data_IF_885530203860
#
_entry.id   IF_885530203860
#
_cell.length_a   1.000
_cell.length_b   1.000
_cell.length_c   1.000
_cell.angle_alpha   90.00
_cell.angle_beta   90.00
_cell.angle_gamma   90.00
#
_symmetry.space_group_name_H-M   'P 1'
#
loop_
_entity.id
_entity.type
_entity.pdbx_description
1 polymer ?
#
# COMPACT_ATOMS: atom_id res chain seq x y z
N UNK A 1 31.73 14.21 16.13
CA UNK A 1 30.95 14.82 15.26
C UNK A 1 29.25 13.36 15.60
N UNK A 2 28.31 14.15 15.79
CA UNK A 2 27.77 13.14 16.38
C UNK A 2 26.80 12.93 14.96
N UNK A 3 25.35 12.09 15.15
CA UNK A 3 24.79 11.59 14.24
C UNK A 3 23.32 12.19 14.99
N UNK A 4 22.54 12.92 14.19
CA UNK A 4 20.98 13.56 14.69
C UNK A 4 20.15 13.38 14.02
N UNK A 5 19.18 12.46 14.45
CA UNK A 5 17.96 11.94 14.26
C UNK A 5 16.79 13.22 14.35
N UNK A 6 16.23 14.04 12.82
CA UNK A 6 15.22 14.78 13.06
C UNK A 6 14.08 14.10 12.22
N UNK A 7 13.19 14.02 12.99
CA UNK A 7 11.57 13.66 12.72
C UNK A 7 11.21 14.99 11.86
N UNK A 8 10.67 15.05 10.56
CA UNK A 8 10.08 15.81 10.48
C UNK A 8 8.60 15.44 9.87
N UNK A 9 7.67 16.49 9.18
CA UNK A 9 6.77 16.24 9.12
C UNK A 9 5.54 16.77 7.59
N UNK A 10 5.32 15.63 6.96
CA UNK A 10 4.91 16.63 5.64
C UNK A 10 3.67 17.55 5.90
N UNK A 11 3.46 19.05 5.32
CA UNK A 11 3.29 19.94 5.65
C UNK A 11 1.14 19.34 5.67
N UNK A 12 1.32 18.19 5.02
CA UNK A 12 -0.62 17.97 4.66
C UNK A 12 -0.86 16.29 5.16
N UNK A 13 0.26 15.78 5.86
CA UNK A 13 -0.23 14.34 6.49
C UNK A 13 -0.52 14.54 7.80
N UNK A 14 -1.48 13.67 8.37
CA UNK A 14 -2.15 13.93 9.83
C UNK A 14 -1.05 12.83 10.32
N UNK A 15 -0.10 12.41 10.25
CA UNK A 15 0.74 11.03 10.43
C UNK A 15 2.47 11.61 11.06
N UNK A 16 2.20 11.86 12.53
CA UNK A 16 3.56 12.51 12.79
C UNK A 16 5.01 11.78 12.63
N UNK A 17 5.43 12.19 11.97
CA UNK A 17 7.21 11.37 11.25
C UNK A 17 6.92 10.58 9.97
N UNK A 18 6.40 11.36 9.04
CA UNK A 18 6.71 10.24 7.59
C UNK A 18 8.17 10.31 6.90
N UNK A 19 9.30 11.21 7.55
CA UNK A 19 10.55 11.37 7.40
C UNK A 19 11.59 11.38 8.57
N UNK A 20 12.42 10.18 8.50
CA UNK A 20 13.74 10.63 9.38
C UNK A 20 14.72 11.10 8.34
N UNK A 21 15.43 12.11 9.01
CA UNK A 21 17.18 13.08 8.45
C UNK A 21 17.71 12.83 9.46
N UNK A 22 18.85 12.49 8.91
CA UNK A 22 19.94 11.93 9.99
C UNK A 22 20.96 13.29 9.48
N UNK A 23 21.43 14.02 9.96
CA UNK A 23 22.44 15.12 9.90
C UNK A 23 23.31 15.02 11.13
N UNK A 24 24.68 15.00 10.46
CA UNK A 24 26.10 15.02 11.18
C UNK A 24 26.60 16.24 11.72
N UNK A 25 26.34 16.77 12.80
CA UNK A 25 26.64 17.96 13.89
C UNK A 25 27.24 17.66 15.20
N UNK A 26 27.71 18.63 15.70
CA UNK A 26 28.26 19.01 16.53
C UNK A 26 27.40 18.89 18.05
N UNK A 27 26.40 19.79 17.79
CA UNK A 27 25.60 20.06 18.77
C UNK A 27 23.98 19.62 18.13
N UNK A 28 23.16 19.52 18.86
CA UNK A 28 21.90 19.55 18.64
C UNK A 28 21.12 20.65 17.44
N UNK A 29 21.44 22.00 17.79
CA UNK A 29 20.93 23.10 17.67
C UNK A 29 21.31 23.27 15.82
N UNK A 30 23.07 22.88 16.01
CA UNK A 30 23.87 22.64 14.67
C UNK A 30 22.39 21.91 13.59
N UNK A 31 22.24 20.46 14.16
CA UNK A 31 21.76 19.61 13.31
C UNK A 31 20.51 19.92 12.75
N UNK A 32 19.71 20.62 14.38
CA UNK A 32 18.67 21.07 13.67
C UNK A 32 18.76 22.44 12.64
N UNK A 33 19.10 23.26 12.88
CA UNK A 33 19.67 24.17 11.36
C UNK A 33 20.08 23.82 10.28
N UNK A 34 20.91 22.87 10.26
CA UNK A 34 21.48 22.12 9.02
C UNK A 34 19.79 21.48 8.19
N UNK A 35 19.42 20.53 8.61
CA UNK A 35 18.26 20.20 8.50
C UNK A 35 17.33 21.53 7.67
N UNK A 36 16.61 22.26 8.74
CA UNK A 36 16.02 23.16 8.36
C UNK A 36 16.71 24.13 7.22
N UNK A 37 17.89 24.20 6.51
CA UNK A 37 18.59 24.27 5.27
C UNK A 37 17.91 23.81 4.05
N UNK A 38 18.36 22.22 4.67
CA UNK A 38 17.87 21.40 3.63
C UNK A 38 16.62 21.24 2.76
N UNK A 39 15.66 21.24 3.93
CA UNK A 39 14.31 20.97 3.72
C UNK A 39 13.22 21.90 3.73
N UNK A 40 13.30 22.62 2.15
CA UNK A 40 12.31 23.56 1.45
C UNK A 40 11.10 23.01 1.73
N UNK A 41 10.46 22.79 2.21
CA UNK A 41 8.70 23.07 2.71
C UNK A 41 8.35 21.55 3.04
N UNK A 42 9.46 21.59 3.38
CA UNK A 42 8.79 20.53 4.85
C UNK A 42 8.82 21.17 6.31
N UNK A 43 7.82 20.77 7.35
CA UNK A 43 7.52 21.32 8.69
C UNK A 43 8.65 20.81 9.78
N UNK A 44 9.16 21.71 9.91
CA UNK A 44 9.99 20.51 11.12
C UNK A 44 9.80 21.17 12.69
N UNK A 45 9.31 20.47 13.64
CA UNK A 45 8.53 20.93 14.79
C UNK A 45 9.36 21.84 15.30
N UNK A 46 9.27 23.34 15.36
CA UNK A 46 10.18 23.85 16.79
C UNK A 46 10.30 23.35 17.82
N UNK A 47 9.78 22.85 18.62
CA UNK A 47 10.12 22.03 19.71
C UNK A 47 10.10 20.45 19.29
N UNK A 48 11.35 19.64 19.30
CA UNK A 48 11.58 18.38 19.45
C UNK A 48 10.77 17.71 20.82
N UNK A 49 9.71 17.18 20.45
CA UNK A 49 8.97 16.50 21.99
C UNK A 49 9.78 15.78 22.92
N UNK A 50 9.66 16.08 23.57
CA UNK A 50 10.08 15.68 24.31
C UNK A 50 10.89 14.07 24.84
N UNK A 51 12.01 13.77 24.65
CA UNK A 51 12.49 12.15 24.31
C UNK A 51 12.04 11.44 25.47
N UNK A 52 11.09 11.68 26.31
CA UNK A 52 10.56 10.95 27.37
C UNK A 52 9.47 9.55 26.58
N UNK A 53 8.89 10.25 25.33
CA UNK A 53 7.53 9.51 24.59
C UNK A 53 8.07 8.80 23.19
N UNK A 54 9.51 8.59 23.35
CA UNK A 54 10.04 8.08 21.95
C UNK A 54 10.15 7.02 22.57
N UNK A 55 10.60 5.52 22.10
CA UNK A 55 11.37 4.36 22.92
C UNK A 55 12.97 4.64 21.65
N UNK A 56 13.21 5.87 21.32
CA UNK A 56 15.04 5.78 20.73
C UNK A 56 15.83 6.48 21.46
N UNK A 57 15.99 5.48 22.58
CA UNK A 57 17.58 5.91 23.17
C UNK A 57 18.47 6.44 22.46
N UNK A 58 18.47 6.14 21.08
CA UNK A 58 19.14 6.50 19.51
C UNK A 58 19.56 8.18 20.00
N UNK A 59 18.78 9.03 20.32
CA UNK A 59 18.79 10.47 20.79
C UNK A 59 19.80 10.43 21.60
N UNK A 60 20.84 9.89 22.51
CA UNK A 60 21.67 10.50 23.37
C UNK A 60 22.75 10.86 22.58
N UNK A 61 23.32 11.89 23.08
CA UNK A 61 24.67 12.56 21.94
C UNK A 61 26.11 11.91 22.61
N UNK A 62 25.91 10.74 23.36
CA UNK A 62 27.07 10.29 23.92
C UNK A 62 26.45 8.56 23.75
N UNK A 63 26.01 7.97 22.41
CA UNK A 63 25.77 6.89 22.21
C UNK A 63 26.72 6.92 21.04
N UNK A 64 27.53 6.54 21.42
CA UNK A 64 29.21 5.83 20.23
C UNK A 64 28.09 4.40 19.44
N UNK A 65 27.14 4.30 20.00
CA UNK A 65 26.40 3.23 19.15
C UNK A 65 26.42 3.48 18.31
N UNK A 66 27.99 3.07 17.42
CA UNK A 66 27.60 2.65 16.12
C UNK A 66 26.20 2.38 15.40
N UNK A 67 25.67 3.45 15.34
CA UNK A 67 24.38 3.07 13.72
C UNK A 67 25.76 3.00 13.01
N UNK A 68 25.50 1.83 12.36
CA UNK A 68 26.94 1.67 10.83
C UNK A 68 25.65 2.40 9.94
N UNK A 69 25.82 3.82 9.93
CA UNK A 69 24.66 4.55 8.88
C UNK A 69 25.17 4.08 7.48
N UNK A 70 26.88 3.91 7.25
CA UNK A 70 27.03 3.50 5.95
C UNK A 70 26.54 2.08 6.01
N UNK A 71 26.31 1.22 6.70
CA UNK A 71 25.82 -0.34 6.56
C UNK A 71 24.35 0.20 6.41
N UNK A 72 23.41 0.18 7.51
CA UNK A 72 22.15 1.10 7.27
C UNK A 72 21.76 1.60 5.58
N UNK A 73 22.59 2.36 5.05
CA UNK A 73 22.44 2.73 3.65
C UNK A 73 22.59 1.68 2.56
N UNK A 74 23.99 0.59 2.88
CA UNK A 74 23.72 -0.42 2.52
C UNK A 74 22.54 -1.31 2.21
N UNK A 75 22.12 -1.51 3.74
CA UNK A 75 20.62 -1.98 3.95
C UNK A 75 19.51 -1.73 3.16
N UNK A 76 19.73 -0.67 3.13
CA UNK A 76 18.23 -0.45 1.79
C UNK A 76 18.08 -0.56 0.14
N UNK A 77 18.90 -1.28 -0.21
CA UNK A 77 19.68 -1.79 -1.51
C UNK A 77 17.93 -1.75 -2.69
N UNK A 78 17.06 -2.60 -1.62
CA UNK A 78 15.64 -2.21 -2.51
C UNK A 78 14.52 -1.23 -1.85
N UNK A 79 14.88 -0.54 -0.93
CA UNK A 79 14.29 0.26 -1.02
C UNK A 79 14.85 1.63 -1.67
N UNK A 80 16.06 1.80 -1.91
CA UNK A 80 16.30 2.58 -3.11
C UNK A 80 15.81 1.65 -4.22
N UNK A 81 16.00 0.78 -5.36
CA UNK A 81 15.45 0.06 -6.11
C UNK A 81 14.17 0.81 -6.02
N UNK A 82 13.16 0.97 -5.28
CA UNK A 82 11.44 0.41 -4.87
C UNK A 82 10.84 1.93 -4.14
N UNK A 83 11.86 3.41 -4.60
CA UNK A 83 11.76 4.44 -3.60
C UNK A 83 10.67 5.49 -4.33
N UNK A 84 10.47 5.16 -5.74
CA UNK A 84 9.55 6.20 -6.41
C UNK A 84 8.32 6.14 -6.82
N UNK A 85 7.79 5.45 -5.46
CA UNK A 85 6.56 5.72 -5.54
C UNK A 85 5.61 7.33 -4.75
N UNK A 86 4.74 7.28 -5.13
CA UNK A 86 3.72 8.94 -4.88
C UNK A 86 4.16 9.44 -3.66
N UNK A 87 4.84 10.03 -3.33
CA UNK A 87 5.49 10.40 -2.28
C UNK A 87 6.99 10.91 -2.28
N UNK A 88 7.74 10.05 -3.25
CA UNK A 88 9.36 10.15 -2.59
C UNK A 88 9.40 11.48 -4.12
N UNK A 89 8.87 12.35 -4.88
CA UNK A 89 9.04 13.60 -5.78
C UNK A 89 10.18 14.61 -4.98
N UNK A 90 10.70 14.02 -3.53
CA UNK A 90 11.22 14.81 -3.17
C UNK A 90 12.83 14.38 -3.08
N UNK A 91 13.20 13.43 -2.99
CA UNK A 91 14.70 13.18 -2.83
C UNK A 91 14.87 13.19 -4.23
N UNK A 92 15.46 13.61 -4.33
CA UNK A 92 16.37 13.50 -6.39
C UNK A 92 17.67 12.75 -6.20
N UNK A 93 17.25 11.85 -7.57
CA UNK A 93 18.03 11.07 -8.21
C UNK A 93 18.31 9.64 -8.06
N UNK A 94 17.20 8.82 -8.02
CA UNK A 94 17.26 7.71 -8.98
C UNK A 94 15.82 7.58 -9.92
N UNK A 95 16.67 7.72 -11.10
CA UNK A 95 15.33 7.05 -12.27
C UNK A 95 14.97 5.43 -12.18
N UNK A 96 14.56 5.28 -11.11
CA UNK A 96 13.84 3.86 -11.45
C UNK A 96 12.63 3.58 -12.80
N UNK A 97 12.96 3.06 -13.66
CA UNK A 97 12.29 2.68 -14.33
C UNK A 97 10.86 1.32 -14.43
N UNK A 98 10.26 2.08 -13.31
CA UNK A 98 9.24 0.94 -12.86
C UNK A 98 8.47 0.62 -14.22
N UNK A 99 8.53 0.68 -15.29
CA UNK A 99 7.68 0.44 -16.02
C UNK A 99 8.79 -0.86 -16.84
N UNK A 100 9.84 -0.66 -16.90
CA UNK A 100 11.09 -1.87 -17.20
C UNK A 100 10.48 -2.79 -16.41
N UNK A 101 10.64 -2.78 -14.96
CA UNK A 101 10.41 -4.01 -14.45
C UNK A 101 9.60 -4.82 -14.07
N UNK A 102 8.18 -3.46 -13.97
CA UNK A 102 7.03 -3.96 -14.34
C UNK A 102 6.91 -5.36 -15.48
N UNK A 103 7.22 -4.33 -16.64
CA UNK A 103 7.41 -5.24 -17.56
C UNK A 103 7.68 -6.48 -17.88
N UNK A 104 9.44 -6.47 -17.17
CA UNK A 104 10.02 -7.58 -16.66
C UNK A 104 9.36 -8.99 -15.91
N UNK A 105 8.64 -8.27 -14.66
CA UNK A 105 8.18 -9.15 -13.86
C UNK A 105 6.46 -9.60 -14.41
N UNK A 106 5.95 -8.83 -15.84
CA UNK A 106 4.49 -9.65 -16.34
C UNK A 106 4.81 -10.56 -17.08
N UNK A 107 6.70 -10.46 -17.69
CA UNK A 107 6.36 -11.37 -18.50
C UNK A 107 6.31 -12.25 -17.90
N UNK A 108 7.64 -12.79 -16.90
CA UNK A 108 7.31 -13.66 -16.06
C UNK A 108 6.97 -14.79 -15.54
N UNK A 109 5.89 -13.59 -14.78
CA UNK A 109 4.81 -14.04 -14.31
C UNK A 109 3.55 -14.69 -15.12
N UNK A 110 2.42 -15.87 -14.27
CA UNK A 110 1.26 -16.23 -14.48
C UNK A 110 0.77 -14.94 -15.43
N UNK A 111 -0.07 -15.24 -16.31
CA UNK A 111 -0.76 -14.11 -17.07
C UNK A 111 -2.15 -13.53 -16.23
N UNK A 112 -2.10 -12.00 -15.77
CA UNK A 112 -2.96 -11.48 -15.09
C UNK A 112 -3.60 -9.66 -15.85
N UNK A 113 -3.97 -9.68 -15.03
CA UNK A 113 -3.94 -8.10 -16.02
C UNK A 113 -4.10 -7.41 -15.01
N UNK A 114 -2.57 -6.21 -15.72
CA UNK A 114 -2.38 -5.17 -14.91
C UNK A 114 -2.02 -3.85 -15.18
N UNK A 115 -3.27 -3.86 -16.04
CA UNK A 115 -3.58 -2.74 -16.05
C UNK A 115 -4.91 -2.42 -16.51
N UNK A 116 -5.69 -1.04 -16.08
CA UNK A 116 -6.62 -0.84 -16.57
C UNK A 116 -7.11 0.51 -16.90
N UNK A 117 -8.07 1.20 -16.90
CA UNK A 117 -8.00 2.52 -17.21
C UNK A 117 -8.08 3.78 -16.59
N UNK A 118 -8.07 3.55 -15.28
CA UNK A 118 -7.45 4.17 -14.14
C UNK A 118 -5.59 4.00 -14.03
N UNK A 119 -5.33 2.79 -14.15
CA UNK A 119 -3.96 2.16 -13.85
C UNK A 119 -3.04 1.37 -15.00
N UNK A 120 -2.61 2.12 -16.09
CA UNK A 120 -2.50 2.08 -17.46
C UNK A 120 -0.93 1.33 -17.34
N UNK A 121 -0.14 0.72 -18.17
CA UNK A 121 1.13 0.48 -18.13
C UNK A 121 1.89 -0.26 -16.86
N UNK A 122 0.92 -1.32 -16.38
CA UNK A 122 1.37 -2.16 -15.32
C UNK A 122 1.11 -1.51 -13.94
N UNK A 123 0.35 -0.56 -13.82
CA UNK A 123 0.03 0.11 -12.77
C UNK A 123 -0.89 -0.45 -11.61
N UNK A 124 -1.70 -1.67 -12.09
CA UNK A 124 -1.66 -2.31 -10.74
C UNK A 124 -0.74 -3.55 -10.49
N UNK A 125 0.30 -3.69 -11.28
CA UNK A 125 1.46 -4.06 -11.05
C UNK A 125 2.74 -3.80 -10.05
N UNK A 126 2.85 -2.31 -10.75
CA UNK A 126 3.43 -1.10 -9.75
C UNK A 126 2.84 -1.11 -8.43
N UNK A 127 1.01 -0.90 -8.24
CA UNK A 127 0.95 -0.66 -7.02
C UNK A 127 1.03 -1.57 -5.86
N UNK A 128 0.63 -3.42 -6.90
CA UNK A 128 0.90 -4.63 -5.91
C UNK A 128 2.14 -4.38 -5.43
N UNK A 129 3.19 -4.59 -6.46
CA UNK A 129 4.85 -4.57 -5.81
C UNK A 129 5.10 -3.59 -4.53
N UNK A 130 4.86 -2.31 -5.01
CA UNK A 130 5.24 -1.12 -3.94
C UNK A 130 4.33 -1.39 -2.75
N UNK A 131 3.23 -2.11 -2.47
CA UNK A 131 2.63 -2.62 -1.07
C UNK A 131 3.10 -3.45 -0.60
N UNK A 132 3.25 -4.96 -1.23
CA UNK A 132 4.26 -6.10 -1.33
C UNK A 132 5.29 -5.77 -0.08
N UNK A 133 6.21 -4.61 -0.96
CA UNK A 133 7.48 -4.43 -0.59
C UNK A 133 7.22 -3.37 1.05
N UNK A 134 5.96 -2.72 0.91
CA UNK A 134 6.06 -2.09 2.34
C UNK A 134 5.56 -2.81 3.47
N UNK A 135 5.01 -4.08 3.36
CA UNK A 135 4.24 -5.11 4.21
C UNK A 135 5.50 -5.78 4.56
N UNK A 136 6.02 -6.37 3.43
CA UNK A 136 7.08 -7.44 3.81
C UNK A 136 8.45 -6.82 4.65
N UNK A 137 8.08 -5.44 4.78
CA UNK A 137 9.39 -4.57 5.11
C UNK A 137 8.94 -4.50 6.86
N UNK A 138 7.55 -4.04 7.44
CA UNK A 138 7.49 -3.98 8.18
C UNK A 138 6.62 -5.50 8.89
N UNK A 139 6.92 -6.76 8.39
CA UNK A 139 7.15 -8.19 8.76
C UNK A 139 8.39 -8.79 8.82
N UNK A 140 9.49 -7.89 8.36
CA UNK A 140 10.68 -8.29 8.16
C UNK A 140 10.84 -9.70 7.24
N UNK A 141 10.33 -9.39 6.55
CA UNK A 141 10.66 -10.47 5.44
C UNK A 141 11.56 -10.31 4.33
N UNK A 142 12.09 -9.68 4.56
CA UNK A 142 13.60 -8.94 3.64
C UNK A 142 14.85 -8.85 3.77
N UNK A 143 15.55 -9.95 2.85
CA UNK A 143 16.59 -10.49 3.29
C UNK A 143 17.37 -9.40 2.59
N UNK A 144 18.54 -9.04 3.62
CA UNK A 144 19.57 -7.78 3.02
C UNK A 144 21.08 -8.94 3.67
N UNK A 145 21.77 -8.66 2.70
CA UNK A 145 23.38 -8.91 2.58
C UNK A 145 24.00 -7.93 2.04
N UNK A 146 25.76 -8.30 2.31
CA UNK A 146 26.39 -6.95 2.04
C UNK A 146 26.17 -6.92 0.50
N UNK A 147 25.99 -8.19 -0.19
CA UNK A 147 25.84 -8.02 -1.84
C UNK A 147 24.69 -7.87 -2.33
N UNK A 148 23.38 -8.30 -1.87
CA UNK A 148 22.42 -8.41 -2.05
C UNK A 148 21.14 -8.27 -1.55
N UNK A 149 20.00 -7.38 -2.06
CA UNK A 149 18.97 -7.87 -1.20
C UNK A 149 17.70 -8.89 -1.55
N UNK A 150 16.80 -9.05 -1.20
CA UNK A 150 15.77 -10.21 -1.81
C UNK A 150 14.93 -10.06 -0.85
N UNK A 151 13.86 -10.30 -1.73
CA UNK A 151 12.23 -10.56 -1.01
C UNK A 151 10.98 -11.19 -2.10
N UNK A 152 10.41 -11.81 -1.63
CA UNK A 152 9.50 -12.81 -2.34
C UNK A 152 8.42 -12.03 -3.02
N UNK A 153 7.92 -11.56 -4.02
CA UNK A 153 7.10 -11.18 -4.67
C UNK A 153 5.75 -11.25 -4.60
N UNK A 154 5.43 -12.38 -4.26
CA UNK A 154 4.02 -13.26 -3.56
C UNK A 154 3.22 -13.93 -4.97
N UNK A 155 4.23 -13.78 -6.09
CA UNK A 155 3.70 -14.24 -7.97
C UNK A 155 3.74 -15.26 -8.12
N UNK A 156 3.77 -15.47 -8.78
CA UNK A 156 4.25 -17.53 -9.78
C UNK A 156 4.55 -17.23 -11.07
N UNK A 157 5.64 -18.28 -11.27
CA UNK A 157 5.46 -18.39 -12.91
C UNK A 157 4.48 -19.30 -13.29
N UNK A 158 4.00 -19.42 -14.73
CA UNK A 158 3.33 -20.26 -15.22
C UNK A 158 3.26 -21.78 -14.97
N UNK A 159 4.26 -22.22 -13.71
CA UNK A 159 4.63 -23.44 -13.42
C UNK A 159 4.07 -23.40 -12.02
N UNK A 160 3.79 -22.15 -11.13
CA UNK A 160 3.66 -22.31 -10.00
C UNK A 160 5.10 -21.89 -8.95
N UNK A 161 6.00 -21.78 -10.15
CA UNK A 161 7.19 -21.68 -9.26
C UNK A 161 7.07 -19.82 -8.46
N UNK A 162 7.46 -19.89 -7.05
CA UNK A 162 7.57 -18.36 -6.69
C UNK A 162 8.61 -17.36 -6.99
N UNK A 163 8.28 -16.39 -7.21
CA UNK A 163 9.29 -14.93 -8.35
C UNK A 163 9.53 -14.23 -6.92
N UNK A 164 10.81 -14.09 -7.02
CA UNK A 164 11.67 -13.35 -5.73
C UNK A 164 12.51 -12.08 -6.66
N UNK A 165 12.42 -11.01 -6.11
CA UNK A 165 12.70 -9.69 -6.55
C UNK A 165 14.31 -10.00 -5.66
N UNK A 166 14.99 -9.99 -6.77
CA UNK A 166 16.63 -9.64 -6.39
C UNK A 166 17.16 -8.42 -6.74
N UNK A 167 18.09 -7.66 -5.50
CA UNK A 167 18.79 -6.53 -6.27
C UNK A 167 20.18 -7.12 -6.01
N UNK A 168 20.97 -6.53 -6.88
CA UNK A 168 22.57 -6.54 -6.05
C UNK A 168 23.21 -5.40 -5.55
N UNK A 169 24.01 -5.25 -5.80
CA UNK A 169 25.41 -3.95 -5.04
C UNK A 169 25.32 -2.34 -6.10
N UNK A 170 24.99 -3.65 -7.34
CA UNK A 170 24.90 -2.12 -8.22
C UNK A 170 23.08 -1.33 -8.46
N UNK A 171 22.48 -1.83 -7.69
CA UNK A 171 20.55 -1.30 -7.38
C UNK A 171 20.29 -2.09 -8.53
N UNK A 172 20.61 -2.98 -9.58
CA UNK A 172 20.04 -3.61 -10.46
C UNK A 172 18.66 -4.51 -10.09
N UNK A 173 17.76 -4.38 -10.39
CA UNK A 173 16.73 -5.30 -9.63
C UNK A 173 15.98 -6.24 -10.85
N UNK A 174 16.49 -8.02 -10.57
CA UNK A 174 15.65 -8.97 -11.45
C UNK A 174 14.92 -9.19 -10.32
N UNK A 175 14.07 -10.48 -10.98
CA UNK A 175 12.99 -11.26 -10.74
C UNK A 175 13.59 -12.37 -11.28
N UNK A 176 13.62 -13.65 -10.12
CA UNK A 176 14.41 -14.93 -9.91
C UNK A 176 13.32 -16.27 -9.40
N UNK A 177 13.44 -17.21 -9.84
CA UNK A 177 12.69 -18.11 -9.67
C UNK A 177 13.95 -19.14 -8.32
N UNK A 178 12.90 -19.93 -7.19
CA UNK A 178 14.00 -20.24 -6.41
C UNK A 178 15.26 -21.16 -7.11
N UNK A 179 14.92 -21.86 -8.46
CA UNK A 179 15.97 -22.49 -9.50
C UNK A 179 17.46 -20.99 -10.09
N UNK A 180 16.59 -20.16 -10.51
CA UNK A 180 17.40 -19.27 -10.51
C UNK A 180 18.58 -18.71 -8.96
N UNK A 181 17.75 -18.43 -8.27
CA UNK A 181 18.56 -18.08 -7.00
C UNK A 181 19.81 -18.94 -6.13
N UNK A 182 19.61 -20.16 -7.00
CA UNK A 182 20.12 -21.60 -6.40
C UNK A 182 21.59 -21.54 -7.47
N UNK A 183 21.23 -20.86 -8.66
CA UNK A 183 22.42 -20.61 -9.58
C UNK A 183 23.12 -19.04 -8.93
N UNK A 184 22.81 -18.57 -8.48
CA UNK A 184 23.50 -17.55 -7.97
C UNK A 184 24.06 -17.56 -6.07
N UNK A 185 23.53 -19.32 -6.21
CA UNK A 185 24.38 -19.58 -4.73
C UNK A 185 23.66 -19.26 -3.46
N UNK A 186 22.28 -18.99 -3.52
CA UNK A 186 21.53 -18.00 -2.97
C UNK A 186 20.49 -19.15 -2.49
N UNK A 187 20.34 -19.90 -1.39
CA UNK A 187 19.58 -20.58 -0.99
C UNK A 187 18.47 -20.44 -0.12
N UNK A 188 18.72 -19.15 0.33
CA UNK A 188 17.02 -18.31 1.21
C UNK A 188 16.50 -18.33 0.57
N UNK A 189 15.02 -18.49 0.80
CA UNK A 189 13.47 -18.28 0.52
C UNK A 189 12.97 -17.39 1.83
N UNK A 190 12.59 -15.87 1.17
CA UNK A 190 11.67 -15.33 2.27
C UNK A 190 10.33 -15.45 2.24
N UNK A 191 9.71 -15.50 3.22
CA UNK A 191 7.96 -15.54 3.07
C UNK A 191 7.14 -14.43 1.92
N UNK A 192 6.52 -15.02 1.32
CA UNK A 192 5.39 -13.69 1.08
C UNK A 192 4.61 -13.22 1.96
N UNK A 193 4.74 -11.98 1.51
CA UNK A 193 3.68 -11.38 2.24
C UNK A 193 2.34 -11.77 2.91
N UNK A 194 1.88 -11.72 4.77
CA UNK A 194 1.05 -12.53 5.08
C UNK A 194 -0.37 -10.91 5.47
N UNK A 195 -1.43 -11.23 4.69
CA UNK A 195 -2.61 -10.52 4.62
C UNK A 195 -3.69 -11.36 5.57
N UNK A 196 -3.59 -12.79 5.91
CA UNK A 196 -4.50 -13.35 6.65
C UNK A 196 -3.85 -14.24 7.97
N UNK A 197 -3.49 -12.61 9.23
CA UNK A 197 -3.65 -12.78 10.67
C UNK A 197 -4.92 -12.86 10.95
N UNK A 198 -6.21 -12.46 10.39
CA UNK A 198 -7.50 -12.58 11.08
C UNK A 198 -8.16 -12.93 9.90
N UNK A 199 -8.29 -14.36 9.70
CA UNK A 199 -9.21 -14.85 8.46
C UNK A 199 -10.82 -14.51 8.73
N UNK A 200 -11.49 -14.24 10.06
CA UNK A 200 -12.41 -13.55 10.16
C UNK A 200 -12.84 -12.18 9.43
N UNK A 201 -11.64 -11.25 8.97
CA UNK A 201 -12.28 -9.79 8.25
C UNK A 201 -11.81 -9.99 6.56
N UNK A 202 -11.82 -11.93 6.34
CA UNK A 202 -12.21 -11.76 4.66
C UNK A 202 -13.16 -12.22 4.62
N UNK A 203 -14.27 -12.66 5.37
CA UNK A 203 -15.58 -12.64 5.18
C UNK A 203 -16.75 -11.86 6.02
N UNK A 204 -17.81 -11.36 5.26
CA UNK A 204 -18.68 -10.66 5.35
C UNK A 204 -19.83 -11.49 6.11
N UNK A 205 -19.56 -10.77 7.37
CA UNK A 205 -20.99 -11.25 8.37
C UNK A 205 -22.33 -10.31 8.26
N UNK A 206 -23.19 -10.79 7.61
CA UNK A 206 -24.53 -10.33 6.98
C UNK A 206 -25.79 -10.44 8.20
N UNK A 207 -25.19 -10.76 9.63
CA UNK A 207 -25.22 -10.40 10.88
C UNK A 207 -25.31 -8.96 11.46
N UNK A 208 -24.34 -8.73 10.98
CA UNK A 208 -23.94 -7.37 11.44
C UNK A 208 -24.91 -6.08 10.48
N UNK A 209 -25.27 -4.74 11.05
CA UNK A 209 -25.34 -3.73 10.39
C UNK A 209 -24.30 -3.18 10.00
N UNK A 210 -24.88 -2.59 8.86
CA UNK A 210 -23.94 -1.88 8.01
C UNK A 210 -24.29 -0.21 7.93
N UNK A 211 -23.27 0.66 9.16
CA UNK A 211 -23.57 1.84 9.20
C UNK A 211 -22.88 2.72 8.45
N UNK A 212 -23.79 3.31 6.99
CA UNK A 212 -23.22 4.05 5.93
C UNK A 212 -23.20 6.22 6.52
N UNK A 213 -21.89 6.23 6.12
CA UNK A 213 -21.45 7.56 6.17
C UNK A 213 -22.12 8.48 4.65
N UNK A 214 -23.37 8.58 5.02
CA UNK A 214 -24.13 9.22 3.45
C UNK A 214 -23.92 10.52 3.44
N UNK A 215 -23.53 11.49 3.80
CA UNK A 215 -22.78 12.45 3.90
C UNK A 215 -21.46 12.14 3.43
N UNK A 216 -20.45 11.49 3.61
CA UNK A 216 -19.05 11.13 3.34
C UNK A 216 -18.87 10.99 1.65
N UNK A 217 -20.30 10.41 1.71
CA UNK A 217 -20.34 9.47 -0.21
C UNK A 217 -20.94 10.20 -0.65
N UNK A 218 -21.80 11.48 -0.70
CA UNK A 218 -22.31 12.14 -1.37
C UNK A 218 -22.08 13.46 -1.79
N UNK A 219 -20.86 14.09 -0.15
CA UNK A 219 -21.01 15.89 -0.12
C UNK A 219 -19.15 15.49 -0.67
N UNK A 220 -18.46 14.52 0.10
CA UNK A 220 -17.01 14.78 -0.34
C UNK A 220 -16.74 14.30 -1.45
N UNK A 221 -15.85 15.48 -1.92
CA UNK A 221 -15.24 15.48 -3.50
C UNK A 221 -14.62 14.48 -4.25
N UNK A 222 -13.94 13.83 -3.93
CA UNK A 222 -13.45 12.29 -3.92
C UNK A 222 -14.41 11.20 -4.43
N UNK A 223 -15.07 11.33 -3.23
CA UNK A 223 -16.62 10.08 -3.58
C UNK A 223 -17.65 10.67 -4.44
N UNK A 224 -17.71 11.87 -5.11
CA UNK A 224 -18.55 12.20 -6.12
C UNK A 224 -18.15 12.20 -6.85
N UNK A 225 -16.81 12.42 -7.15
CA UNK A 225 -16.28 12.16 -9.11
C UNK A 225 -16.07 10.48 -9.38
N UNK A 226 -16.69 9.92 -8.10
CA UNK A 226 -17.07 8.03 -8.84
C UNK A 226 -17.68 7.67 -8.71
N UNK A 227 -19.25 8.52 -8.20
CA UNK A 227 -20.49 8.04 -8.83
C UNK A 227 -21.02 8.07 -9.82
N UNK A 228 -21.90 7.16 -10.21
CA UNK A 228 -22.23 7.35 -11.81
C UNK A 228 -22.56 8.76 -12.14
N UNK A 229 -22.33 9.15 -13.58
CA UNK A 229 -22.56 10.30 -14.01
C UNK A 229 -23.98 10.23 -13.65
N UNK A 230 -24.66 11.72 -13.29
CA UNK A 230 -26.69 12.17 -13.37
C UNK A 230 -27.18 11.99 -11.84
N UNK A 231 -26.25 10.46 -11.41
CA UNK A 231 -26.69 10.54 -9.83
C UNK A 231 -26.58 11.23 -8.88
N UNK A 232 -26.36 12.27 -8.98
CA UNK A 232 -25.92 13.09 -7.55
C UNK A 232 -27.26 14.38 -7.97
N UNK A 233 -27.68 14.44 -9.16
CA UNK A 233 -28.44 15.23 -9.68
C UNK A 233 -30.12 14.46 -9.63
N UNK A 234 -30.52 13.31 -9.33
CA UNK A 234 -31.67 12.76 -8.82
C UNK A 234 -31.96 13.18 -7.41
N UNK A 235 -33.36 13.43 -7.50
CA UNK A 235 -33.59 14.09 -6.14
C UNK A 235 -34.13 13.15 -4.86
N UNK A 236 -33.86 11.39 -5.54
CA UNK A 236 -34.40 10.66 -4.49
C UNK A 236 -32.97 9.82 -4.38
N UNK A 237 -31.98 10.29 -4.91
CA UNK A 237 -30.32 9.78 -4.22
C UNK A 237 -30.53 8.80 -2.87
N UNK A 238 -30.97 9.56 -2.07
CA UNK A 238 -30.94 8.57 -0.77
C UNK A 238 -31.58 7.25 -0.96
N UNK A 239 -32.55 7.44 -1.39
CA UNK A 239 -33.63 5.82 -1.20
C UNK A 239 -32.81 5.16 -2.18
N UNK A 240 -32.39 6.00 -3.61
CA UNK A 240 -32.07 4.60 -4.20
C UNK A 240 -30.24 4.20 -3.64
N UNK A 241 -29.18 4.76 -2.88
CA UNK A 241 -28.49 4.19 -2.75
C UNK A 241 -28.97 3.48 -1.04
N UNK A 242 -29.62 3.49 -0.17
CA UNK A 242 -30.37 3.07 0.95
C UNK A 242 -30.80 1.93 0.35
N UNK A 243 -31.88 1.74 -0.58
CA UNK A 243 -32.40 0.34 -1.42
C UNK A 243 -30.96 -0.22 -2.11
N UNK A 244 -30.46 0.26 -2.31
CA UNK A 244 -28.84 -0.62 -3.25
C UNK A 244 -28.10 -1.27 -2.63
N UNK A 245 -27.78 -0.36 -0.99
CA UNK A 245 -27.20 -1.45 -0.14
C UNK A 245 -28.17 -2.35 0.32
N UNK A 246 -29.76 -2.29 0.73
CA UNK A 246 -30.49 -3.10 1.06
C UNK A 246 -30.40 -4.31 0.21
N UNK A 247 -30.11 -4.19 -1.10
CA UNK A 247 -30.16 -5.59 -1.60
C UNK A 247 -28.89 -5.73 -2.12
N UNK A 248 -27.75 -5.34 -2.14
CA UNK A 248 -26.62 -6.14 -1.69
C UNK A 248 -26.48 -6.62 -0.99
N UNK A 249 -26.47 -6.69 0.69
CA UNK A 249 -26.84 -7.14 1.96
C UNK A 249 -27.18 -8.56 1.16
N UNK A 250 -28.59 -8.19 0.90
CA UNK A 250 -29.26 -10.02 0.46
C UNK A 250 -28.53 -10.52 -0.41
N UNK A 251 -27.50 -9.94 -1.77
CA UNK A 251 -27.19 -10.66 -2.32
C UNK A 251 -26.01 -11.20 -1.91
N UNK A 252 -25.03 -10.33 -1.19
CA UNK A 252 -23.71 -11.04 -0.52
C UNK A 252 -24.54 -12.09 0.46
N UNK A 253 -25.52 -11.86 1.12
CA UNK A 253 -25.95 -13.01 2.16
C UNK A 253 -26.56 -14.45 1.25
N UNK A 254 -26.93 -14.50 0.05
CA UNK A 254 -26.66 -15.90 -0.17
C UNK A 254 -25.33 -16.64 -1.47
N UNK A 255 -24.43 -15.26 -1.51
CA UNK A 255 -23.66 -15.55 -2.22
C UNK A 255 -22.12 -14.99 -1.26
N UNK A 256 -21.71 -15.38 -0.74
CA UNK A 256 -20.41 -14.91 0.17
C UNK A 256 -19.05 -14.35 -0.54
N UNK A 257 -19.18 -14.91 -1.86
CA UNK A 257 -17.78 -14.67 -2.69
C UNK A 257 -18.44 -13.26 -3.37
N UNK A 258 -19.48 -12.49 -3.10
CA UNK A 258 -19.54 -11.12 -3.72
C UNK A 258 -18.82 -10.27 -2.41
N UNK A 259 -18.76 -10.67 -1.47
CA UNK A 259 -17.73 -9.75 -0.59
C UNK A 259 -16.29 -10.24 -1.03
N UNK A 260 -15.75 -9.35 -1.07
CA UNK A 260 -13.90 -9.59 -1.73
C UNK A 260 -13.04 -8.53 -0.51
N UNK A 261 -12.14 -9.34 0.10
CA UNK A 261 -11.05 -8.54 0.85
C UNK A 261 -10.38 -7.61 -0.09
N UNK A 262 -10.05 -6.64 0.67
CA UNK A 262 -9.03 -5.29 0.09
C UNK A 262 -7.93 -5.43 1.10
N UNK A 263 -7.03 -4.80 0.89
CA UNK A 263 -5.92 -4.05 1.86
C UNK A 263 -5.62 -2.32 1.62
N UNK A 264 -6.36 -1.66 2.29
CA UNK A 264 -6.13 -0.44 2.40
C UNK A 264 -5.46 0.08 3.73
N UNK A 265 -4.53 0.73 3.30
CA UNK A 265 -3.54 1.48 4.66
C UNK A 265 -3.31 0.33 5.85
N UNK A 266 -3.13 -0.58 5.27
CA UNK A 266 -2.37 -1.70 5.94
C UNK A 266 -3.40 -2.29 6.67
N UNK A 267 -4.61 -1.77 6.57
CA UNK A 267 -5.95 -2.63 7.21
C UNK A 267 -6.74 -3.20 6.36
N UNK A 268 -6.98 -4.40 6.28
CA UNK A 268 -8.51 -5.49 5.91
C UNK A 268 -9.80 -4.54 5.87
N UNK A 269 -10.43 -4.49 4.84
CA UNK A 269 -11.63 -3.96 4.58
C UNK A 269 -12.30 -4.72 3.72
N UNK A 270 -13.73 -4.80 3.71
CA UNK A 270 -14.55 -5.79 2.45
C UNK A 270 -14.80 -4.56 1.52
N UNK A 271 -15.22 -5.25 0.42
CA UNK A 271 -15.60 -4.50 -1.23
C UNK A 271 -17.04 -5.09 -0.89
N UNK A 272 -17.93 -4.42 -1.24
CA UNK A 272 -19.41 -5.23 -1.66
C UNK A 272 -20.11 -4.18 -2.84
N UNK A 273 -20.30 -5.14 -4.16
CA UNK A 273 -20.61 -4.67 -5.03
C UNK A 273 -21.84 -4.02 -5.15
N UNK A 274 -21.88 -2.54 -5.36
CA UNK A 274 -23.10 -1.90 -5.15
C UNK A 274 -23.70 -1.11 -6.31
N UNK A 275 -24.88 -1.29 -6.69
CA UNK A 275 -25.27 -0.89 -7.93
C UNK A 275 -26.74 -0.09 -7.77
N UNK A 276 -26.18 1.27 -8.51
CA UNK A 276 -27.27 2.74 -8.72
C UNK A 276 -27.41 2.78 -9.60
N UNK A 277 -27.28 2.34 -11.08
CA UNK A 277 -27.61 2.98 -12.09
C UNK A 277 -27.84 1.98 -13.29
N UNK A 278 -27.86 0.73 -12.76
CA UNK A 278 -27.69 -0.01 -13.80
C UNK A 278 -28.94 -0.90 -13.92
N UNK A 279 -29.79 -1.07 -14.84
CA UNK A 279 -31.07 -1.78 -15.05
C UNK A 279 -30.51 -3.67 -15.06
N UNK A 280 -29.05 -3.55 -15.48
CA UNK A 280 -29.12 -4.75 -15.62
C UNK A 280 -28.18 -5.53 -14.22
N UNK A 281 -28.56 -4.99 -13.15
CA UNK A 281 -28.29 -5.34 -11.79
C UNK A 281 -26.51 -5.74 -12.06
N UNK A 282 -26.01 -5.22 -12.82
CA UNK A 282 -24.30 -5.22 -12.56
C UNK A 282 -24.28 -4.38 -11.75
N UNK A 283 -22.89 -4.51 -10.82
CA UNK A 283 -22.26 -3.14 -10.05
C UNK A 283 -21.28 -2.15 -10.72
N UNK A 284 -21.82 -0.87 -10.47
CA UNK A 284 -21.44 0.46 -10.95
C UNK A 284 -20.05 0.88 -9.97
N UNK A 285 -20.35 0.48 -9.05
CA UNK A 285 -19.03 0.93 -7.84
C UNK A 285 -19.04 -0.41 -6.38
N UNK A 286 -18.06 -0.34 -6.07
CA UNK A 286 -17.49 -1.04 -4.70
C UNK A 286 -17.38 -0.39 -3.53
N UNK A 287 -18.71 -0.72 -2.65
CA UNK A 287 -18.82 -0.10 -1.38
C UNK A 287 -17.29 -1.01 -0.39
N UNK A 288 -16.80 -0.20 0.41
CA UNK A 288 -15.60 -0.16 1.13
C UNK A 288 -16.13 -0.28 2.87
N UNK A 289 -16.07 -1.37 2.96
CA UNK A 289 -16.46 -1.29 4.51
C UNK A 289 -15.72 -1.82 5.13
N UNK A 290 -15.46 -1.19 6.72
CA UNK A 290 -14.94 -1.74 7.86
C UNK A 290 -15.11 -2.36 8.86
N UNK A 291 -14.65 -3.72 9.26
CA UNK A 291 -15.48 -4.38 10.78
C UNK A 291 -15.02 -3.84 11.59
N UNK A 292 -15.90 -3.17 12.37
CA UNK A 292 -16.18 -2.97 13.91
C UNK A 292 -16.82 -4.44 14.82
N UNK A 293 -16.28 -3.66 16.18
CA UNK A 293 -17.03 -4.90 16.82
C UNK A 293 -18.07 -5.38 17.02
N UNK A 294 -19.48 -4.45 16.86
CA UNK A 294 -20.72 -4.73 16.51
C UNK A 294 -21.33 -4.64 14.95
N UNK A 295 -20.84 -3.78 14.20
CA UNK A 295 -21.34 -3.67 12.59
C UNK A 295 -20.01 -3.04 11.85
N UNK A 296 -20.61 -3.33 10.40
CA UNK A 296 -19.77 -2.70 9.72
C UNK A 296 -19.96 -1.44 8.81
N UNK A 297 -18.96 -0.73 8.90
CA UNK A 297 -18.73 0.65 8.93
C UNK A 297 -18.47 1.35 7.10
N UNK A 298 -19.34 1.77 6.54
CA UNK A 298 -19.21 2.42 4.76
C UNK A 298 -18.80 3.63 4.87
N UNK A 299 -17.56 3.99 4.48
CA UNK A 299 -17.50 5.70 4.31
C UNK A 299 -17.15 5.98 2.94
N UNK A 300 -16.52 4.79 2.25
CA UNK A 300 -15.91 4.95 0.90
C UNK A 300 -16.83 4.55 -0.63
N UNK A 301 -16.55 5.31 -1.51
CA UNK A 301 -17.50 4.00 -2.65
C UNK A 301 -15.91 4.27 -3.54
N UNK A 302 -15.58 2.77 -4.30
CA UNK A 302 -14.56 3.21 -5.23
C UNK A 302 -14.80 2.83 -6.53
N UNK A 303 -14.55 3.29 -7.83
CA UNK A 303 -14.52 2.82 -9.19
C UNK A 303 -14.03 1.21 -9.24
N UNK A 304 -14.41 0.47 -9.54
CA UNK A 304 -14.28 -1.39 -9.93
C UNK A 304 -13.17 -0.96 -10.32
N UNK A 305 -12.35 -0.26 -11.11
CA UNK A 305 -10.73 -0.53 -11.07
C UNK A 305 -10.00 0.29 -10.17
N UNK A 306 -10.18 0.88 -9.14
CA UNK A 306 -9.90 1.32 -7.59
C UNK A 306 -9.96 -0.38 -7.20
N UNK A 307 -11.38 -0.90 -6.95
CA UNK A 307 -11.61 -1.61 -6.21
C UNK A 307 -10.83 -3.40 -6.51
N UNK A 308 -10.56 -3.27 -7.97
CA UNK A 308 -9.85 -4.51 -8.04
C UNK A 308 -8.29 -3.97 -7.82
N UNK A 309 -7.77 -3.05 -8.19
CA UNK A 309 -6.24 -2.74 -7.68
C UNK A 309 -6.25 -2.79 -6.17
N UNK A 310 -7.15 -2.33 -5.47
CA UNK A 310 -6.78 -2.66 -3.97
C UNK A 310 -7.05 -4.25 -3.30
N UNK A 311 -7.92 -4.86 -3.99
CA UNK A 311 -8.50 -5.91 -3.62
C UNK A 311 -7.04 -7.71 -4.18
N UNK A 312 -6.57 -6.62 -5.72
CA UNK A 312 -5.37 -7.58 -5.80
C UNK A 312 -3.97 -7.26 -5.05
N UNK A 313 -4.19 -6.48 -4.22
CA UNK A 313 -2.65 -6.37 -2.98
C UNK A 313 -3.05 -7.48 -2.00
N UNK A 314 -3.96 -8.23 -1.53
CA UNK A 314 -4.08 -9.75 -1.16
C UNK A 314 -4.05 -10.56 -1.71
N UNK A 315 -4.81 -11.08 -2.62
CA UNK A 315 -4.88 -12.09 -3.52
C UNK A 315 -5.63 -11.69 -5.11
N UNK A 316 -5.26 -12.51 -6.37
CA UNK A 316 -6.35 -12.28 -7.64
C UNK A 316 -7.65 -12.35 -6.94
N UNK A 317 -8.49 -11.30 -7.96
CA UNK A 317 -9.64 -11.41 -7.38
C UNK A 317 -10.28 -12.37 -8.54
N UNK A 318 -11.03 -13.11 -8.05
CA UNK A 318 -12.29 -14.01 -8.65
C UNK A 318 -13.32 -13.60 -8.68
N UNK A 319 -14.05 -12.79 -8.93
CA UNK A 319 -15.35 -12.64 -8.75
C UNK A 319 -15.74 -11.91 -10.07
N UNK A 320 -17.23 -12.45 -10.27
CA UNK A 320 -18.22 -12.09 -11.35
C UNK A 320 -17.84 -10.83 -11.88
N UNK A 321 -17.76 -9.97 -11.04
CA UNK A 321 -18.79 -8.84 -10.68
C UNK A 321 -17.34 -7.43 -10.96
N UNK A 322 -16.30 -8.18 -10.14
CA UNK A 322 -14.47 -7.42 -10.26
C UNK A 322 -13.69 -7.94 -10.41
N UNK A 323 -13.75 -7.78 -12.53
CA UNK A 323 -13.52 -7.88 -13.38
C UNK A 323 -12.78 -6.49 -14.07
N UNK A 324 -11.31 -6.54 -14.25
CA UNK A 324 -10.85 -5.68 -15.13
C UNK A 324 -11.68 -6.03 -16.52
N UNK A 325 -12.05 -5.30 -17.24
CA UNK A 325 -12.58 -5.35 -18.73
C UNK A 325 -11.58 -5.07 -19.64
#
# INVERSE_FOLDING_TARGET
MNTYLIPTTAAYCYEPYDHIYFVYANTPQEAYQKACNNLQGEYIPQELPEYESYPFELYKPNNTATFPFPESQKYDILTEAFKNTKGAKHMGHFNVNWNEYTELLSKKADKEIWSNQTYPNNGILTNYLVNTYKRLRTERQIIRKDNYALFNTGLFTKYYESIYAYSDQEYNVSFLTGHELNQHGISERPQKANYFEDPSLLLFDWHYPIDIHFKHILEDEKNKERLPKGFLEKENKMCILTGAVELMKRKVSANYKLAIPQCYEDKIQLLLPLCLDTDEGKPDLALAVTKLDNCYQGYTCLTLDMAYNNARLIAKPESSWLCSK
#
